data_IF_469502381472
#
_entry.id   IF_469502381472
#
_cell.length_a   1.000
_cell.length_b   1.000
_cell.length_c   1.000
_cell.angle_alpha   90.00
_cell.angle_beta   90.00
_cell.angle_gamma   90.00
#
_symmetry.space_group_name_H-M   'P 1'
#
loop_
_entity.id
_entity.type
_entity.pdbx_description
1 polymer ?
#
# COMPACT_ATOMS: atom_id res chain seq x y z
N UNK A 1 -24.11 0.45 5.72
CA UNK A 1 -23.98 1.89 5.75
C UNK A 1 -23.25 1.92 4.28
N UNK A 2 -23.54 2.49 3.45
CA UNK A 2 -22.15 2.27 2.16
C UNK A 2 -20.84 2.82 2.75
N UNK A 3 -19.53 2.18 2.98
CA UNK A 3 -18.23 2.34 3.26
C UNK A 3 -17.92 3.46 2.31
N UNK A 4 -17.82 5.22 2.59
CA UNK A 4 -16.90 5.88 1.99
C UNK A 4 -15.69 5.70 1.58
N UNK A 5 -15.77 5.02 -0.10
CA UNK A 5 -14.19 5.17 -0.50
C UNK A 5 -13.63 6.09 0.07
N UNK A 6 -12.60 6.50 0.96
CA UNK A 6 -11.39 6.95 1.13
C UNK A 6 -10.35 7.20 -0.06
N UNK A 7 -10.08 8.52 -0.32
CA UNK A 7 -8.28 8.11 -1.10
C UNK A 7 -7.40 8.41 0.01
N UNK A 8 -6.58 7.62 -0.75
CA UNK A 8 -4.99 7.37 -0.03
C UNK A 8 -4.35 8.87 0.26
N UNK A 9 -4.17 9.13 1.20
CA UNK A 9 -3.40 10.42 1.62
C UNK A 9 -2.20 10.04 1.25
N UNK A 10 -1.04 11.09 1.09
CA UNK A 10 0.20 10.88 0.65
C UNK A 10 1.01 10.52 1.70
N UNK A 11 0.65 11.05 2.66
CA UNK A 11 1.24 10.81 4.11
C UNK A 11 1.04 9.42 4.71
N UNK A 12 -0.08 8.45 4.37
CA UNK A 12 -0.41 7.61 4.73
C UNK A 12 0.18 6.35 3.95
N UNK A 13 0.22 6.37 2.50
CA UNK A 13 1.13 6.03 1.49
C UNK A 13 2.43 6.02 1.68
N UNK A 14 2.93 7.29 2.03
CA UNK A 14 4.47 7.16 2.52
C UNK A 14 4.84 5.83 3.79
N UNK A 15 3.64 6.26 4.72
CA UNK A 15 3.88 5.16 6.00
C UNK A 15 3.65 3.91 5.66
N UNK A 16 2.59 3.26 5.01
CA UNK A 16 2.76 2.12 4.46
C UNK A 16 4.09 1.54 3.68
N UNK A 17 4.54 2.12 2.58
CA UNK A 17 5.90 1.66 1.81
C UNK A 17 6.70 1.73 2.78
N UNK A 18 6.78 3.04 3.86
CA UNK A 18 8.09 2.53 4.77
C UNK A 18 8.06 1.50 5.43
N UNK A 19 7.01 0.79 5.93
CA UNK A 19 6.83 -0.03 6.83
C UNK A 19 6.68 -1.63 6.01
N UNK A 20 6.64 -1.24 4.86
CA UNK A 20 6.50 -2.36 3.71
C UNK A 20 7.96 -2.42 3.61
N UNK A 21 8.52 -1.84 2.82
CA UNK A 21 10.09 -1.90 3.08
C UNK A 21 11.24 -2.34 4.16
N UNK A 22 11.12 -1.65 5.43
CA UNK A 22 11.44 -2.48 6.45
C UNK A 22 11.09 -3.85 6.61
N UNK A 23 10.59 -4.57 6.33
CA UNK A 23 10.43 -6.24 5.94
C UNK A 23 12.23 -7.13 5.03
N UNK A 24 12.86 -7.26 6.15
CA UNK A 24 14.00 -8.34 5.65
C UNK A 24 14.02 -9.23 4.83
N UNK A 25 12.50 -9.80 4.65
CA UNK A 25 12.72 -10.58 3.82
C UNK A 25 11.62 -10.17 2.92
N UNK A 26 11.27 -9.98 1.17
CA UNK A 26 11.22 -9.79 -0.14
C UNK A 26 9.91 -10.45 -0.02
N UNK A 27 10.53 -11.23 -0.24
CA UNK A 27 8.90 -12.36 0.28
C UNK A 27 7.73 -12.21 1.00
N UNK A 28 8.15 -11.70 2.22
CA UNK A 28 7.04 -10.94 2.80
C UNK A 28 6.68 -9.76 2.84
N UNK A 29 7.01 -8.98 2.23
CA UNK A 29 6.74 -7.18 1.97
C UNK A 29 5.01 -7.10 1.39
N UNK A 30 4.65 -7.76 0.51
CA UNK A 30 3.07 -8.02 -0.23
C UNK A 30 2.04 -8.47 1.37
N UNK A 31 2.51 -9.51 2.08
CA UNK A 31 1.80 -9.63 2.89
C UNK A 31 1.26 -8.80 4.04
N UNK A 32 2.85 -7.99 4.27
CA UNK A 32 3.06 -6.70 5.24
C UNK A 32 1.90 -5.63 4.52
N UNK A 33 1.97 -5.49 3.49
CA UNK A 33 1.41 -4.12 2.78
C UNK A 33 0.27 -4.38 2.02
N UNK A 34 -0.35 -5.99 2.41
CA UNK A 34 -1.85 -6.11 2.46
C UNK A 34 -2.03 -5.65 4.12
N UNK A 35 -1.77 -6.51 4.98
CA UNK A 35 -2.17 -6.08 6.58
C UNK A 35 -2.26 -4.77 6.74
N UNK A 36 -1.24 -4.01 6.11
CA UNK A 36 -1.53 -2.50 6.53
C UNK A 36 -2.71 -1.98 5.97
N UNK A 37 -2.80 -2.16 4.80
CA UNK A 37 -3.69 -1.79 3.93
C UNK A 37 -5.06 -2.15 4.90
N UNK A 38 -5.41 -3.15 4.96
CA UNK A 38 -6.40 -3.62 5.80
C UNK A 38 -6.85 -3.06 7.13
N UNK A 39 -5.66 -2.48 7.68
CA UNK A 39 -5.51 -1.94 8.74
C UNK A 39 -6.27 -0.62 8.92
N UNK A 40 -5.81 -0.11 7.69
CA UNK A 40 -6.55 1.65 7.53
C UNK A 40 -7.75 1.24 6.89
N UNK A 41 -8.24 0.48 6.73
CA UNK A 41 -9.65 0.23 5.87
C UNK A 41 -9.65 0.21 4.52
N UNK A 42 -8.29 -0.03 3.62
CA UNK A 42 -8.22 0.05 2.41
C UNK A 42 -8.69 -1.78 2.12
N UNK A 43 -9.34 -2.17 0.86
CA UNK A 43 -9.31 -3.35 0.53
C UNK A 43 -8.32 -4.11 -0.20
N UNK A 44 -8.76 -5.13 -0.10
CA UNK A 44 -7.49 -6.42 -0.94
C UNK A 44 -7.39 -5.87 -2.01
N UNK A 45 -6.23 -5.98 -2.83
CA UNK A 45 -5.97 -5.43 -4.19
C UNK A 45 -4.93 -6.65 -4.59
N UNK A 46 -4.79 -6.42 -5.95
CA UNK A 46 -3.64 -7.16 -6.81
C UNK A 46 -2.30 -6.89 -5.71
N UNK A 47 -1.36 -7.22 -5.77
CA UNK A 47 -0.12 -7.24 -5.22
C UNK A 47 0.75 -6.82 -6.18
N UNK A 48 1.29 -5.84 -5.86
CA UNK A 48 2.20 -4.72 -7.21
C UNK A 48 3.35 -5.99 -7.30
N UNK A 49 4.14 -5.73 -8.64
CA UNK A 49 5.63 -6.10 -8.87
C UNK A 49 6.45 -6.17 -8.07
N UNK A 50 7.33 -6.97 -8.02
CA UNK A 50 8.55 -7.15 -6.64
C UNK A 50 9.68 -5.98 -6.91
N UNK A 51 9.30 -5.51 -7.84
CA UNK A 51 10.63 -4.53 -8.06
C UNK A 51 9.87 -2.95 -7.49
N UNK A 52 8.44 -2.79 -7.47
CA UNK A 52 7.54 -1.99 -6.56
C UNK A 52 7.90 -2.48 -5.09
N UNK A 53 7.43 -3.28 -4.80
CA UNK A 53 7.65 -3.47 -3.62
C UNK A 53 9.39 -3.42 -2.12
N UNK A 54 10.27 -3.02 -3.58
CA UNK A 54 11.80 -2.81 -3.43
C UNK A 54 11.85 -1.50 -3.56
N UNK A 55 10.83 -0.64 -3.99
CA UNK A 55 11.45 0.70 -4.55
C UNK A 55 10.39 1.52 -3.70
N UNK A 56 10.57 2.47 -2.83
CA UNK A 56 9.92 3.23 -1.47
C UNK A 56 8.89 4.51 -2.60
N UNK A 57 9.69 5.13 -3.45
CA UNK A 57 8.70 6.39 -4.15
C UNK A 57 7.55 5.53 -5.31
N UNK A 58 8.35 4.31 -6.24
CA UNK A 58 7.12 3.88 -6.59
C UNK A 58 6.48 2.80 -6.11
N UNK A 59 6.21 2.65 -4.43
CA UNK A 59 5.37 2.08 -4.17
C UNK A 59 4.39 2.93 -3.47
N UNK A 60 5.16 3.70 -3.09
CA UNK A 60 3.73 5.62 -2.57
C UNK A 60 2.95 5.88 -4.17
N UNK A 61 3.58 5.92 -5.18
CA UNK A 61 3.30 6.35 -6.53
C UNK A 61 1.68 5.67 -7.04
N UNK A 62 2.12 3.82 -6.59
CA UNK A 62 1.34 2.72 -6.80
C UNK A 62 0.07 2.99 -6.00
N UNK A 63 0.55 2.76 -4.55
CA UNK A 63 -0.73 2.96 -3.41
C UNK A 63 -1.53 4.21 -3.82
N UNK A 64 -0.64 5.33 -4.37
CA UNK A 64 -1.87 6.71 -4.36
C UNK A 64 -2.75 6.52 -5.68
N UNK A 65 -1.91 5.59 -6.60
CA UNK A 65 -3.20 5.48 -7.75
C UNK A 65 -3.85 4.50 -7.88
N UNK A 66 -3.74 3.22 -7.12
CA UNK A 66 -4.38 1.73 -6.91
C UNK A 66 -5.91 2.33 -6.19
N UNK A 67 -5.23 3.63 -4.77
CA UNK A 67 -6.46 3.70 -3.62
C UNK A 67 -6.89 5.06 -4.41
N UNK A 68 -7.10 5.71 -4.97
CA UNK A 68 -7.62 7.44 -5.70
C UNK A 68 -9.43 7.11 -5.71
N UNK A 69 -9.56 7.73 -5.51
CA UNK A 69 -11.45 8.64 -5.90
C UNK A 69 -11.60 8.86 -6.89
N UNK A 70 -12.06 8.24 -7.56
CA UNK A 70 -12.74 9.31 -9.19
C UNK A 70 -13.96 10.29 -8.91
#
# INVERSE_FOLDING_TARGET
MPQTVKPMSRTLAVEIATKTIAVVNPSNRGLRMADLLEKHGFRPVREPELDILSDQARLVSWLRETFRVD
#
